data_IF_369818668041
#
_entry.id   IF_369818668041
#
_cell.length_a   1.000
_cell.length_b   1.000
_cell.length_c   1.000
_cell.angle_alpha   90.00
_cell.angle_beta   90.00
_cell.angle_gamma   90.00
#
_symmetry.space_group_name_H-M   'P 1'
#
loop_
_entity.id
_entity.type
_entity.pdbx_description
1 polymer ?
#
# COMPACT_ATOMS: atom_id res chain seq x y z
N UNK A 1 -6.10 -6.74 -35.30
CA UNK A 1 -7.45 -7.35 -34.08
C UNK A 1 -7.80 -6.54 -33.60
N UNK A 2 -8.06 -5.54 -34.49
CA UNK A 2 -9.12 -4.37 -33.23
C UNK A 2 -9.75 -4.09 -33.91
N UNK A 3 -10.58 -4.82 -35.07
CA UNK A 3 -12.07 -4.68 -35.39
C UNK A 3 -13.29 -5.58 -34.58
N UNK A 4 -13.04 -5.70 -33.43
CA UNK A 4 -13.97 -7.03 -33.11
C UNK A 4 -14.45 -6.67 -31.38
N UNK A 5 -13.93 -5.22 -31.54
CA UNK A 5 -14.52 -4.64 -30.31
C UNK A 5 -15.86 -3.35 -30.29
N UNK A 6 -15.56 -3.15 -31.78
CA UNK A 6 -16.99 -1.70 -31.90
C UNK A 6 -18.37 -1.63 -31.62
N UNK A 7 -18.57 -3.21 -31.40
CA UNK A 7 -19.87 -3.15 -31.21
C UNK A 7 -20.66 -4.03 -29.53
N UNK A 8 -20.04 -3.55 -28.02
CA UNK A 8 -20.25 -4.30 -27.04
C UNK A 8 -20.88 -2.86 -26.61
N UNK A 9 -22.86 -2.91 -26.49
CA UNK A 9 -23.40 -2.02 -26.31
C UNK A 9 -23.21 -1.94 -24.72
N UNK A 10 -22.11 -1.08 -23.78
CA UNK A 10 -21.89 -0.80 -22.87
C UNK A 10 -22.91 -1.24 -22.07
N UNK A 11 -23.59 -2.50 -21.61
CA UNK A 11 -24.51 -2.77 -20.51
C UNK A 11 -24.58 -1.59 -19.38
N UNK A 12 -25.63 -0.90 -19.56
CA UNK A 12 -25.86 0.11 -18.05
C UNK A 12 -26.62 -0.30 -17.12
N UNK A 13 -26.47 -1.63 -16.79
CA UNK A 13 -26.41 -3.37 -15.89
C UNK A 13 -24.45 -2.92 -15.32
N UNK A 14 -23.48 -2.52 -15.90
CA UNK A 14 -22.18 -2.49 -15.56
C UNK A 14 -21.70 -1.32 -14.86
N UNK A 15 -22.68 -0.17 -14.82
CA UNK A 15 -22.34 1.16 -14.17
C UNK A 15 -23.17 0.99 -12.84
N UNK A 16 -21.95 0.58 -11.66
CA UNK A 16 -22.79 0.85 -10.57
C UNK A 16 -23.15 2.24 -10.25
N UNK A 17 -23.65 1.91 -9.48
CA UNK A 17 -24.93 3.09 -8.94
C UNK A 17 -24.20 4.26 -8.05
N UNK A 18 -23.45 5.75 -7.82
CA UNK A 18 -23.17 6.22 -7.70
C UNK A 18 -22.88 6.07 -5.99
N UNK A 19 -23.81 5.57 -5.12
CA UNK A 19 -24.00 5.40 -3.99
C UNK A 19 -22.65 3.63 -3.75
N UNK A 20 -23.31 2.97 -4.76
CA UNK A 20 -22.19 2.13 -4.55
C UNK A 20 -20.80 1.67 -4.98
N UNK A 21 -20.51 3.01 -5.75
CA UNK A 21 -19.17 3.66 -6.05
C UNK A 21 -18.27 3.71 -4.39
N UNK A 22 -19.24 4.96 -3.95
CA UNK A 22 -18.59 5.31 -2.63
C UNK A 22 -18.20 4.51 -1.78
N UNK A 23 -19.38 3.42 -1.60
CA UNK A 23 -19.02 2.18 -0.46
C UNK A 23 -17.85 1.76 -0.78
N UNK A 24 -17.80 1.29 -2.24
CA UNK A 24 -15.80 0.69 -2.50
C UNK A 24 -15.36 1.99 -2.17
N UNK A 25 -15.29 2.82 -2.52
CA UNK A 25 -14.40 3.91 -2.10
C UNK A 25 -13.76 3.78 -1.19
N UNK A 26 -14.84 3.71 0.43
CA UNK A 26 -14.66 4.07 0.97
C UNK A 26 -14.10 2.70 2.15
N UNK A 27 -14.65 1.21 1.63
CA UNK A 27 -13.93 0.10 1.79
C UNK A 27 -12.59 -0.22 1.21
N UNK A 28 -12.17 0.85 0.52
CA UNK A 28 -10.69 0.85 -0.36
C UNK A 28 -9.68 1.21 0.49
N UNK A 29 -10.36 2.80 1.40
CA UNK A 29 -9.50 3.39 2.17
C UNK A 29 -9.13 2.58 2.89
N UNK A 30 -10.25 1.99 3.99
CA UNK A 30 -9.83 1.02 5.24
C UNK A 30 -8.71 0.78 5.44
N UNK A 31 -8.48 -0.34 4.27
CA UNK A 31 -7.08 -0.86 4.41
C UNK A 31 -5.84 -0.28 4.60
N UNK A 32 -5.74 1.11 3.96
CA UNK A 32 -4.99 2.14 3.76
C UNK A 32 -4.68 2.70 4.86
N UNK A 33 -5.60 2.72 5.76
CA UNK A 33 -5.44 3.27 6.62
C UNK A 33 -4.74 2.20 7.70
N UNK A 34 -4.98 1.21 7.74
CA UNK A 34 -4.68 0.05 8.97
C UNK A 34 -3.60 0.16 8.14
N UNK A 35 -2.59 0.10 7.19
CA UNK A 35 -1.72 0.09 6.78
C UNK A 35 -0.65 1.19 7.15
N UNK A 36 -1.00 2.76 6.94
CA UNK A 36 -0.37 3.68 7.52
C UNK A 36 -0.72 3.56 8.80
N UNK A 37 -1.29 3.58 10.01
CA UNK A 37 -1.42 2.76 11.27
C UNK A 37 -0.26 1.99 11.29
N UNK A 38 -0.35 0.94 11.07
CA UNK A 38 1.03 0.07 11.12
C UNK A 38 2.30 0.40 10.82
N UNK A 39 2.21 1.56 9.71
CA UNK A 39 3.55 1.79 9.43
C UNK A 39 4.21 3.33 10.23
N UNK A 40 3.20 4.05 11.38
CA UNK A 40 3.09 4.78 12.21
C UNK A 40 3.61 3.82 13.39
N UNK A 41 3.06 2.73 13.99
CA UNK A 41 3.63 2.41 14.69
C UNK A 41 5.23 1.74 14.82
N UNK A 42 5.61 1.36 13.18
CA UNK A 42 7.09 1.16 13.07
C UNK A 42 7.66 2.23 13.63
N UNK A 43 7.16 3.70 13.28
CA UNK A 43 8.46 4.54 13.39
C UNK A 43 8.81 5.03 14.74
N UNK A 44 7.06 5.25 14.96
CA UNK A 44 7.39 5.68 16.75
C UNK A 44 8.03 4.84 17.59
N UNK A 45 8.15 3.12 16.91
CA UNK A 45 9.20 2.14 17.70
C UNK A 45 10.50 2.20 17.61
N UNK A 46 10.82 2.95 16.14
CA UNK A 46 12.28 3.12 16.04
C UNK A 46 12.62 4.32 16.81
N UNK A 47 12.55 5.62 16.74
CA UNK A 47 12.41 7.13 16.58
C UNK A 47 11.67 7.79 17.31
N UNK A 48 11.48 8.00 18.58
CA UNK A 48 11.08 9.49 19.17
C UNK A 48 10.41 10.44 18.21
N UNK A 49 8.75 10.63 18.30
CA UNK A 49 7.81 11.31 17.02
C UNK A 49 7.15 12.43 17.38
N UNK A 50 6.99 13.71 17.34
CA UNK A 50 6.13 14.56 17.55
C UNK A 50 4.76 14.45 17.37
N UNK A 51 3.79 14.47 17.98
CA UNK A 51 2.46 14.05 17.71
C UNK A 51 1.80 14.36 16.04
N UNK A 52 2.39 15.96 15.98
CA UNK A 52 2.01 16.90 14.98
C UNK A 52 2.98 16.10 13.78
N UNK A 53 4.00 15.00 13.49
CA UNK A 53 4.03 14.48 12.64
C UNK A 53 3.60 12.70 12.51
N UNK A 54 2.90 12.43 13.12
CA UNK A 54 1.90 11.50 12.85
C UNK A 54 0.88 11.19 11.36
N UNK A 55 -0.06 11.66 11.50
CA UNK A 55 -0.71 12.35 9.72
C UNK A 55 0.22 12.84 8.84
N UNK A 56 1.49 13.28 8.84
CA UNK A 56 1.98 13.68 8.08
C UNK A 56 2.89 12.48 7.76
N UNK A 57 3.40 11.61 8.33
CA UNK A 57 4.19 10.49 8.23
C UNK A 57 3.03 9.54 7.60
N UNK A 58 1.84 8.63 8.46
CA UNK A 58 0.79 8.24 7.48
C UNK A 58 -0.02 8.58 6.41
N UNK A 59 0.24 9.57 5.85
CA UNK A 59 -0.07 10.24 5.08
C UNK A 59 1.23 10.03 3.79
N UNK A 60 2.02 10.66 4.20
CA UNK A 60 3.36 9.74 3.55
C UNK A 60 3.26 8.13 2.98
N UNK A 61 3.38 7.70 3.90
CA UNK A 61 3.06 6.34 3.93
C UNK A 61 1.99 5.51 2.30
N UNK A 62 0.75 6.51 2.32
CA UNK A 62 -0.06 6.21 1.63
C UNK A 62 0.29 6.90 0.16
N UNK A 63 0.78 8.08 0.47
CA UNK A 63 1.34 8.66 -0.87
C UNK A 63 2.10 7.60 -1.64
N UNK A 64 3.11 7.65 -0.93
CA UNK A 64 4.47 6.62 -1.41
C UNK A 64 3.49 5.12 -1.89
N UNK A 65 2.57 4.87 -1.73
CA UNK A 65 2.18 3.65 -1.90
C UNK A 65 1.41 3.77 -3.22
N UNK A 66 1.06 4.78 -3.63
CA UNK A 66 -0.22 5.15 -4.80
C UNK A 66 0.83 5.22 -5.74
N UNK A 67 2.09 6.38 -5.42
CA UNK A 67 3.44 6.80 -6.46
C UNK A 67 3.69 5.68 -6.70
N UNK A 68 4.18 4.36 -6.03
CA UNK A 68 4.83 3.24 -6.17
C UNK A 68 4.13 2.18 -7.20
N UNK A 69 2.34 2.55 -7.08
CA UNK A 69 1.65 2.04 -7.80
C UNK A 69 1.56 2.35 -9.67
N UNK A 70 1.93 3.85 -9.18
CA UNK A 70 1.41 4.51 -10.46
C UNK A 70 3.48 4.33 -11.42
N UNK A 71 4.31 3.51 -10.77
CA UNK A 71 5.37 3.63 -11.43
C UNK A 71 5.42 2.23 -12.29
N UNK A 72 4.81 2.04 -13.25
CA UNK A 72 4.38 1.40 -14.55
C UNK A 72 5.77 0.36 -15.02
N UNK A 73 6.96 1.06 -15.09
CA UNK A 73 8.13 0.95 -15.31
C UNK A 73 8.99 -0.16 -13.61
N UNK A 74 8.62 -0.09 -13.00
CA UNK A 74 9.47 -0.57 -11.66
C UNK A 74 8.51 -1.40 -11.22
N UNK A 75 9.47 -2.88 -11.42
CA UNK A 75 8.56 -4.00 -10.35
C UNK A 75 8.13 -3.60 -8.72
N UNK A 76 7.11 -3.50 -8.74
CA UNK A 76 6.51 -3.13 -6.63
C UNK A 76 6.80 -1.82 -6.70
N UNK A 77 7.18 -1.01 -7.48
CA UNK A 77 7.57 0.21 -7.29
C UNK A 77 8.83 0.54 -6.43
N UNK A 78 9.78 -0.62 -6.54
CA UNK A 78 11.12 -0.98 -6.07
C UNK A 78 11.92 0.54 -6.16
N UNK A 79 12.50 1.67 -5.35
CA UNK A 79 12.99 2.56 -5.03
C UNK A 79 12.28 3.77 -5.24
N UNK A 80 11.17 3.73 -6.12
CA UNK A 80 9.86 4.85 -5.93
C UNK A 80 9.34 4.88 -4.91
N UNK A 81 9.05 4.06 -3.97
CA UNK A 81 7.98 4.27 -2.81
C UNK A 81 9.28 4.52 -2.24
N UNK A 82 10.52 3.52 -1.64
CA UNK A 82 11.41 4.60 -0.67
C UNK A 82 11.68 5.55 -0.91
N UNK A 83 11.92 6.00 -2.29
CA UNK A 83 12.59 7.56 -2.33
C UNK A 83 10.83 8.30 -2.35
N UNK A 84 9.49 8.13 -2.03
CA UNK A 84 8.89 9.38 -1.75
C UNK A 84 9.22 8.85 -0.42
N UNK A 85 9.17 8.01 0.68
CA UNK A 85 8.73 7.46 2.10
C UNK A 85 10.43 8.70 2.35
N UNK A 86 11.55 8.85 1.50
CA UNK A 86 13.00 9.54 2.24
C UNK A 86 12.30 10.70 2.05
N UNK A 87 12.15 11.29 1.09
CA UNK A 87 11.44 12.50 0.47
C UNK A 87 10.93 13.39 1.32
N UNK A 88 9.51 12.87 1.83
CA UNK A 88 8.92 13.60 2.63
C UNK A 88 8.93 13.14 3.76
N UNK A 89 9.38 11.92 4.45
CA UNK A 89 9.98 11.83 6.18
C UNK A 89 11.07 12.54 6.21
N UNK A 90 12.39 13.00 5.44
CA UNK A 90 13.28 14.12 5.59
C UNK A 90 13.14 15.69 5.76
N UNK A 91 10.95 15.68 6.13
CA UNK A 91 11.01 16.76 6.14
C UNK A 91 11.04 17.22 7.65
N UNK A 92 10.46 15.85 8.11
CA UNK A 92 10.42 15.87 9.65
C UNK A 92 11.97 15.05 10.60
N UNK A 93 12.62 13.86 10.01
CA UNK A 93 14.30 13.52 10.23
C UNK A 93 15.26 14.27 9.59
N UNK A 94 16.30 14.04 10.45
CA UNK A 94 17.49 13.86 9.13
C UNK A 94 17.73 12.70 8.19
N UNK A 95 18.38 12.58 6.93
CA UNK A 95 18.23 12.09 5.88
C UNK A 95 18.49 10.40 6.31
N UNK A 96 19.29 10.49 7.24
CA UNK A 96 20.01 9.23 7.34
C UNK A 96 18.64 8.09 8.06
N UNK A 97 17.96 8.92 9.12
CA UNK A 97 16.87 8.38 9.69
C UNK A 97 15.80 7.89 8.36
N UNK A 98 15.51 9.07 7.91
CA UNK A 98 14.26 8.54 6.82
C UNK A 98 14.75 7.36 5.62
N UNK A 99 15.91 7.26 5.98
CA UNK A 99 16.62 5.96 4.81
C UNK A 99 16.36 5.07 5.61
N UNK A 100 16.83 5.02 6.79
CA UNK A 100 16.11 3.55 7.76
C UNK A 100 14.96 3.38 7.44
N UNK A 101 13.63 4.54 7.82
CA UNK A 101 12.49 4.13 7.84
C UNK A 101 12.21 3.57 6.87
N UNK A 102 12.34 4.04 5.38
CA UNK A 102 11.94 3.57 4.32
C UNK A 102 12.51 1.91 4.34
N UNK A 103 13.24 1.33 4.60
CA UNK A 103 14.12 0.23 4.70
C UNK A 103 12.93 -0.39 5.55
N UNK A 104 13.24 -0.14 6.93
CA UNK A 104 12.51 -0.94 7.37
C UNK A 104 10.82 -0.97 7.46
N UNK A 105 10.05 0.12 6.55
CA UNK A 105 8.70 -0.27 5.93
C UNK A 105 8.55 -1.27 4.99
N UNK A 106 9.37 -1.12 4.32
CA UNK A 106 9.79 -2.63 3.18
C UNK A 106 9.93 -3.50 4.04
N UNK A 107 11.03 -3.83 4.81
CA UNK A 107 11.18 -5.16 5.18
C UNK A 107 9.78 -5.89 5.94
N UNK A 108 9.04 -4.52 6.81
CA UNK A 108 8.12 -4.96 7.91
C UNK A 108 6.65 -5.97 6.35
N UNK A 109 6.96 -4.69 5.45
CA UNK A 109 5.87 -5.01 4.50
C UNK A 109 5.77 -6.53 4.32
N UNK A 110 7.30 -6.86 3.37
CA UNK A 110 8.00 -7.84 2.33
C UNK A 110 7.73 -9.17 3.67
N UNK A 111 8.01 -9.30 4.72
CA UNK A 111 8.12 -10.05 5.85
C UNK A 111 6.50 -10.56 6.08
N UNK A 112 5.82 -9.44 6.21
CA UNK A 112 3.96 -9.56 5.98
C UNK A 112 3.56 -10.11 5.10
N UNK A 113 4.34 -9.96 3.74
CA UNK A 113 2.96 -10.96 2.35
C UNK A 113 4.00 -12.21 2.64
N UNK A 114 5.34 -12.57 2.80
CA UNK A 114 5.77 -13.76 3.39
C UNK A 114 4.93 -14.55 3.87
N UNK A 115 4.57 -14.08 5.64
CA UNK A 115 3.86 -14.98 6.49
C UNK A 115 2.41 -15.01 5.90
N UNK A 116 2.00 -14.14 5.19
CA UNK A 116 0.62 -14.58 4.92
C UNK A 116 0.85 -15.57 3.62
N UNK A 117 1.90 -15.61 2.64
CA UNK A 117 2.01 -17.02 2.01
C UNK A 117 2.24 -18.19 2.23
N UNK A 118 3.01 -18.13 3.63
CA UNK A 118 3.61 -19.20 4.92
C UNK A 118 2.05 -20.11 5.42
N UNK A 119 1.28 -18.75 5.71
CA UNK A 119 -0.45 -19.21 6.45
C UNK A 119 -0.94 -19.82 5.25
N UNK A 120 -1.33 -19.10 3.71
CA UNK A 120 -1.79 -19.56 2.64
C UNK A 120 -1.46 -21.25 2.47
N UNK A 121 -0.38 -21.59 2.35
CA UNK A 121 0.33 -22.65 1.65
C UNK A 121 0.21 -23.85 2.57
N UNK A 122 -0.08 -23.36 4.44
CA UNK A 122 0.06 -24.10 5.34
C UNK A 122 -1.80 -25.04 5.36
N UNK A 123 -2.51 -23.83 5.36
CA UNK A 123 -3.97 -24.15 5.30
C UNK A 123 -4.41 -24.77 3.64
N UNK A 124 -4.03 -24.85 2.52
CA UNK A 124 -4.40 -25.16 1.80
C UNK A 124 -3.62 -26.49 1.45
N UNK A 125 -2.44 -27.04 2.46
CA UNK A 125 -2.19 -28.55 2.48
C UNK A 125 -2.83 -28.82 3.37
N UNK A 126 -3.84 -28.66 4.22
CA UNK A 126 -4.82 -29.71 5.04
C UNK A 126 -6.14 -29.40 4.15
N UNK A 127 -6.47 -29.00 3.12
CA UNK A 127 -7.53 -29.05 2.18
C UNK A 127 -7.59 -29.74 0.96
N UNK A 128 -6.33 -30.60 0.94
CA UNK A 128 -6.10 -31.23 -0.19
C UNK A 128 -5.63 -33.03 0.66
N UNK A 129 -6.07 -33.09 1.66
CA UNK A 129 -6.39 -35.17 2.37
C UNK A 129 -7.58 -35.41 2.52
N UNK A 130 -8.14 -34.86 1.27
CA UNK A 130 -9.56 -35.85 1.08
C UNK A 130 -9.66 -36.14 -0.04
#
# INVERSE_FOLDING_TARGET
>A
MFKKLRGQTVDRAFFLSTPQLIGYMLKFLLPRLITAGAFLCVVISLVDVPPEAYIGLAATYILAGIIGLMAIFVPSGLGVREAVIVLFASVYFPVEIAIVLSLAARLYTTLADGLLALVYVAFRKQGGKE
#
